data_IF_239301551218
#
_entry.id   IF_239301551218
#
_cell.length_a   1.000
_cell.length_b   1.000
_cell.length_c   1.000
_cell.angle_alpha   90.00
_cell.angle_beta   90.00
_cell.angle_gamma   90.00
#
_symmetry.space_group_name_H-M   'P 1'
#
loop_
_entity.id
_entity.type
_entity.pdbx_description
1 polymer ?
#
# COMPACT_ATOMS: atom_id res chain seq x y z
N UNK A 1 15.96 12.04 9.86
CA UNK A 1 15.52 10.72 9.70
C UNK A 1 14.02 10.43 10.63
N UNK A 2 13.52 11.79 11.07
CA UNK A 2 11.69 11.67 11.33
C UNK A 2 10.68 12.21 10.55
N UNK A 3 11.09 12.34 8.97
CA UNK A 3 10.60 13.52 8.04
C UNK A 3 9.23 12.55 8.15
N UNK A 4 9.42 11.30 7.88
CA UNK A 4 7.93 10.88 6.96
C UNK A 4 7.23 10.09 7.87
N UNK A 5 7.12 9.64 9.08
CA UNK A 5 6.33 9.73 10.09
C UNK A 5 5.65 11.00 10.48
N UNK A 6 6.43 11.86 10.77
CA UNK A 6 5.55 13.57 11.15
C UNK A 6 5.07 13.76 10.28
N UNK A 7 5.14 13.91 8.72
CA UNK A 7 4.75 13.98 7.76
C UNK A 7 3.05 13.20 7.72
N UNK A 8 3.16 11.77 7.95
CA UNK A 8 2.07 11.42 8.00
C UNK A 8 1.13 11.56 9.24
N UNK A 9 1.58 12.11 10.37
CA UNK A 9 0.62 12.41 11.56
C UNK A 9 0.31 13.40 10.82
N UNK A 10 1.06 14.73 10.58
CA UNK A 10 0.73 16.01 10.26
C UNK A 10 -0.70 16.13 9.28
N UNK A 11 -0.56 14.78 7.99
CA UNK A 11 -1.68 15.03 7.44
C UNK A 11 -2.44 14.40 7.57
N UNK A 12 -2.83 13.32 8.38
CA UNK A 12 -3.78 12.16 9.04
C UNK A 12 -4.23 12.82 10.40
N UNK A 13 -3.78 13.69 11.07
CA UNK A 13 -4.40 14.74 12.22
C UNK A 13 -5.80 15.39 12.08
N UNK A 14 -6.11 15.87 10.64
CA UNK A 14 -7.53 16.58 10.52
C UNK A 14 -8.67 15.68 10.44
N UNK A 15 -8.37 14.44 10.28
CA UNK A 15 -9.52 13.26 10.71
C UNK A 15 -9.61 12.79 11.93
N UNK A 16 -8.74 13.29 12.97
CA UNK A 16 -9.06 12.87 14.34
C UNK A 16 -10.10 13.49 14.96
N UNK A 17 -10.59 14.37 14.21
CA UNK A 17 -11.96 14.98 14.56
C UNK A 17 -13.35 13.79 14.55
N UNK A 18 -12.84 12.86 14.14
CA UNK A 18 -14.36 12.30 13.79
C UNK A 18 -13.65 10.82 14.85
N UNK A 19 -12.78 10.53 15.74
CA UNK A 19 -12.37 10.13 16.43
C UNK A 19 -10.78 9.60 16.27
N UNK A 20 -10.52 9.43 17.25
CA UNK A 20 -8.96 8.66 17.68
C UNK A 20 -8.97 7.68 18.86
N UNK A 21 -8.26 6.31 18.36
CA UNK A 21 -8.10 5.96 19.64
C UNK A 21 -6.18 5.55 19.38
N UNK A 22 -5.84 4.52 20.46
CA UNK A 22 -4.55 4.19 20.86
C UNK A 22 -5.10 2.25 21.40
N UNK A 23 -4.81 1.43 20.62
CA UNK A 23 -5.63 0.23 21.23
C UNK A 23 -4.18 -0.28 22.16
N UNK A 24 -4.48 -1.53 22.54
CA UNK A 24 -3.99 -2.00 23.86
C UNK A 24 -2.17 -2.41 23.53
N UNK A 25 -2.13 -2.98 22.11
CA UNK A 25 -1.37 -3.13 21.36
C UNK A 25 -0.01 -1.93 20.72
N UNK A 26 -0.78 -0.52 20.71
CA UNK A 26 0.08 0.58 20.28
C UNK A 26 -1.00 0.54 18.97
N UNK A 27 -1.29 0.36 18.40
CA UNK A 27 -2.38 0.50 17.09
C UNK A 27 -2.79 1.76 16.95
N UNK A 28 -2.46 2.97 16.55
CA UNK A 28 -3.24 4.30 16.47
C UNK A 28 -4.51 4.15 15.31
N UNK A 29 -5.37 4.40 15.53
CA UNK A 29 -6.60 4.27 14.52
C UNK A 29 -7.32 5.85 14.65
N UNK A 30 -7.82 6.58 13.58
CA UNK A 30 -7.70 7.40 13.55
C UNK A 30 -8.64 7.85 12.09
N UNK A 31 -10.15 8.53 12.96
CA UNK A 31 -11.00 9.05 12.10
C UNK A 31 -12.22 7.83 11.47
N UNK A 32 -13.43 7.81 12.78
CA UNK A 32 -14.42 6.72 12.39
C UNK A 32 -15.12 6.94 11.36
N UNK A 33 -15.62 5.43 10.74
CA UNK A 33 -16.28 5.46 9.43
C UNK A 33 -17.35 4.86 9.62
N UNK A 34 -18.56 4.90 10.41
CA UNK A 34 -19.37 4.18 10.34
C UNK A 34 -20.14 3.75 8.93
N UNK A 35 -20.51 4.97 8.27
CA UNK A 35 -21.03 4.85 7.11
C UNK A 35 -20.24 3.21 5.99
N UNK A 36 -19.30 2.97 6.50
CA UNK A 36 -18.55 1.66 5.69
C UNK A 36 -19.06 0.58 6.62
N UNK A 37 -18.58 0.58 8.14
CA UNK A 37 -18.55 -0.34 8.73
C UNK A 37 -19.02 0.06 9.83
N UNK A 38 -19.89 -0.51 11.15
CA UNK A 38 -19.77 0.21 12.83
C UNK A 38 -18.47 0.28 13.32
N UNK A 39 -17.51 -0.49 13.11
CA UNK A 39 -16.02 -0.65 13.30
C UNK A 39 -14.89 -0.04 12.79
N UNK A 40 -15.43 0.26 11.56
CA UNK A 40 -14.90 0.78 10.60
C UNK A 40 -14.02 2.27 10.84
N UNK A 41 -12.53 2.53 10.56
CA UNK A 41 -11.31 3.84 10.75
C UNK A 41 -11.20 4.14 8.86
N UNK A 42 -10.99 5.11 9.31
CA UNK A 42 -10.27 5.48 7.86
C UNK A 42 -8.58 5.40 7.98
N UNK A 43 -8.18 5.32 8.80
CA UNK A 43 -6.70 5.46 8.88
C UNK A 43 -5.99 4.27 10.27
N UNK A 44 -4.97 3.23 10.14
CA UNK A 44 -4.54 2.57 10.94
C UNK A 44 -3.02 2.66 10.87
N UNK A 45 -2.22 3.25 12.03
CA UNK A 45 -1.11 3.11 12.11
C UNK A 45 -0.35 2.52 12.95
N UNK A 46 -0.24 1.52 12.56
CA UNK A 46 0.34 0.57 13.46
C UNK A 46 1.81 0.67 14.25
N UNK A 47 1.84 -0.04 15.26
CA UNK A 47 2.76 0.08 16.49
C UNK A 47 4.24 -0.16 15.57
N UNK A 48 5.10 0.98 15.61
CA UNK A 48 6.77 0.49 14.85
C UNK A 48 7.52 -0.49 16.08
N UNK A 49 8.40 -1.08 14.49
CA UNK A 49 8.74 -2.93 14.83
C UNK A 49 9.88 -2.23 15.91
N UNK A 50 10.41 -3.00 17.28
CA UNK A 50 11.95 -3.64 17.43
C UNK A 50 12.60 -3.95 16.42
N UNK A 51 13.98 -3.62 16.44
CA UNK A 51 15.01 -4.09 15.61
C UNK A 51 15.04 -5.81 15.68
N UNK A 52 14.94 -6.62 17.03
CA UNK A 52 15.03 -7.79 16.99
C UNK A 52 13.41 -8.65 15.98
N UNK A 53 12.43 -8.20 15.81
CA UNK A 53 11.40 -7.98 15.50
C UNK A 53 11.32 -7.63 13.53
N UNK A 54 12.16 -6.86 13.05
CA UNK A 54 12.47 -6.49 11.87
C UNK A 54 13.84 -7.79 11.73
N UNK A 55 14.62 -8.20 12.39
CA UNK A 55 15.30 -9.24 12.33
C UNK A 55 14.66 -10.46 11.73
N UNK A 56 13.79 -10.80 12.89
CA UNK A 56 12.85 -12.08 12.18
C UNK A 56 12.06 -11.81 10.78
N UNK A 57 11.42 -10.63 10.82
CA UNK A 57 10.76 -10.71 8.92
C UNK A 57 11.95 -11.08 8.30
N UNK A 58 13.59 -10.69 8.39
CA UNK A 58 14.55 -10.69 7.36
C UNK A 58 14.53 -12.33 7.38
N UNK A 59 14.65 -13.02 8.01
CA UNK A 59 14.81 -14.45 8.78
C UNK A 59 13.97 -14.93 7.73
N UNK A 60 12.39 -14.93 8.26
CA UNK A 60 11.35 -15.52 7.59
C UNK A 60 10.97 -15.95 6.59
N UNK A 61 11.41 -14.47 5.86
CA UNK A 61 11.12 -13.65 4.44
C UNK A 61 12.94 -14.51 3.65
N UNK A 62 13.34 -14.96 4.17
CA UNK A 62 15.18 -15.17 3.41
C UNK A 62 15.79 -14.22 3.05
N UNK A 63 15.70 -13.00 3.21
CA UNK A 63 15.89 -11.59 2.53
C UNK A 63 16.20 -10.67 3.58
N UNK A 64 17.14 -9.59 3.43
CA UNK A 64 17.45 -8.11 3.84
C UNK A 64 16.59 -7.66 3.21
N UNK A 65 15.70 -6.84 4.05
CA UNK A 65 14.78 -5.86 3.95
C UNK A 65 15.18 -4.18 3.13
N UNK A 66 14.72 -4.03 1.89
CA UNK A 66 15.05 -2.77 1.56
C UNK A 66 15.36 -1.42 2.49
N UNK A 67 16.20 -0.98 2.62
CA UNK A 67 16.45 -0.26 3.77
C UNK A 67 15.44 1.05 3.95
N UNK A 68 14.95 1.65 3.00
CA UNK A 68 14.03 2.63 3.50
C UNK A 68 12.33 2.23 3.81
N UNK A 69 11.92 0.63 3.55
CA UNK A 69 11.56 0.05 4.32
C UNK A 69 11.31 -0.47 5.42
N UNK A 70 12.71 -1.15 5.80
CA UNK A 70 13.17 -1.45 7.33
C UNK A 70 13.00 0.20 7.90
N UNK A 71 13.33 0.95 8.00
CA UNK A 71 13.22 2.22 9.00
C UNK A 71 11.79 2.57 9.20
N UNK A 72 11.01 2.60 7.93
CA UNK A 72 9.64 2.86 7.85
C UNK A 72 9.36 2.12 9.08
N UNK A 73 9.24 0.52 9.06
CA UNK A 73 8.87 -0.63 10.10
C UNK A 73 9.22 -0.26 11.07
N UNK A 74 10.32 0.76 11.61
CA UNK A 74 11.02 0.75 12.82
C UNK A 74 10.01 2.12 13.34
N UNK A 75 9.64 2.69 12.25
CA UNK A 75 8.50 3.89 12.73
C UNK A 75 6.88 3.30 13.36
N UNK A 76 6.48 2.27 12.36
CA UNK A 76 5.07 2.25 11.50
C UNK A 76 5.19 0.82 11.35
N UNK A 77 4.60 -0.18 11.84
CA UNK A 77 4.65 -1.53 10.91
C UNK A 77 3.61 -1.91 10.03
N UNK A 78 3.56 -1.17 9.32
CA UNK A 78 2.56 -1.18 7.96
C UNK A 78 1.67 0.25 8.21
N UNK A 79 0.63 0.28 7.58
CA UNK A 79 -0.03 1.39 7.23
C UNK A 79 -1.45 0.95 6.38
N UNK A 80 -2.70 1.61 6.92
CA UNK A 80 -3.77 1.51 6.07
C UNK A 80 -4.21 2.94 5.94
N UNK A 81 -4.62 3.43 4.86
CA UNK A 81 -5.02 4.53 4.56
C UNK A 81 -6.56 4.78 3.96
N UNK A 82 -7.20 5.60 4.43
CA UNK A 82 -8.79 5.38 3.69
C UNK A 82 -9.45 4.08 3.21
N UNK A 83 -9.91 3.72 4.51
CA UNK A 83 -9.98 2.34 4.87
C UNK A 83 -10.10 1.41 4.05
N UNK A 84 -8.61 0.86 3.77
CA UNK A 84 -7.50 0.05 3.41
C UNK A 84 -7.53 0.53 1.79
N UNK A 85 -8.17 1.81 1.71
CA UNK A 85 -7.75 1.83 -0.28
C UNK A 85 -6.26 1.48 -0.63
N UNK A 86 -5.51 2.03 0.37
CA UNK A 86 -4.10 1.76 0.29
C UNK A 86 -3.38 1.28 1.53
N UNK A 87 -2.99 -0.15 1.26
CA UNK A 87 -2.50 -0.61 2.84
C UNK A 87 -0.89 -0.82 2.24
N UNK A 88 0.09 -0.60 3.66
CA UNK A 88 1.18 -0.97 3.69
C UNK A 88 1.45 -2.11 4.87
N UNK A 89 2.49 -3.18 4.04
CA UNK A 89 2.04 -4.61 5.17
C UNK A 89 3.15 -4.91 6.23
N UNK A 90 3.26 -5.81 7.15
CA UNK A 90 4.21 -5.07 8.45
C UNK A 90 4.10 -6.73 8.74
N UNK A 91 4.71 -7.00 10.04
CA UNK A 91 4.41 -8.03 10.78
C UNK A 91 3.37 -8.07 11.24
N UNK A 92 2.90 -9.31 11.21
CA UNK A 92 1.49 -10.06 11.69
C UNK A 92 1.83 -10.94 12.75
N UNK A 93 1.48 -11.32 14.08
CA UNK A 93 1.58 -12.18 14.66
C UNK A 93 0.69 -13.77 15.36
N UNK A 94 -1.01 -12.60 15.11
CA UNK A 94 -2.69 -13.26 15.13
C UNK A 94 -3.08 -13.10 13.86
N UNK A 95 -4.15 -14.06 13.28
CA UNK A 95 -4.95 -14.10 12.62
C UNK A 95 -6.36 -14.26 13.39
N UNK A 96 -6.27 -14.10 14.61
CA UNK A 96 -7.84 -14.15 15.45
C UNK A 96 -8.38 -12.76 15.38
N UNK A 97 -9.13 -13.15 13.98
CA UNK A 97 -10.36 -11.81 14.02
C UNK A 97 -11.18 -11.19 15.61
N UNK A 98 -11.56 -11.96 16.41
CA UNK A 98 -12.39 -11.29 17.53
C UNK A 98 -10.85 -10.31 18.38
N UNK A 99 -9.87 -11.09 18.51
CA UNK A 99 -8.53 -10.28 19.06
C UNK A 99 -8.09 -8.84 18.29
N UNK A 100 -8.32 -8.95 16.88
CA UNK A 100 -8.15 -7.99 16.25
C UNK A 100 -9.39 -6.76 16.16
N UNK A 101 -10.13 -6.73 16.76
CA UNK A 101 -11.25 -5.77 17.53
C UNK A 101 -10.03 -4.78 18.38
N UNK A 102 -9.21 -5.11 19.29
CA UNK A 102 -9.00 -4.52 20.22
C UNK A 102 -7.37 -4.26 20.13
N UNK A 103 -6.86 -5.14 18.84
CA UNK A 103 -5.61 -5.52 18.75
C UNK A 103 -5.47 -5.42 17.37
N UNK A 104 -5.36 -4.56 16.06
CA UNK A 104 -5.43 -4.05 14.54
C UNK A 104 -3.89 -4.65 14.35
N UNK A 105 -3.41 -5.36 13.28
CA UNK A 105 -2.64 -5.72 12.57
C UNK A 105 -2.34 -5.45 11.17
N UNK A 106 -1.48 -4.93 10.57
CA UNK A 106 -0.99 -5.22 9.25
C UNK A 106 -1.50 -6.91 8.47
N UNK A 107 -1.48 -6.60 7.18
CA UNK A 107 -1.24 -7.38 6.34
C UNK A 107 0.14 -7.88 6.75
N UNK A 108 0.08 -9.14 6.26
CA UNK A 108 1.96 -10.15 6.52
C UNK A 108 2.64 -9.62 5.43
N UNK A 109 3.66 -9.50 5.51
CA UNK A 109 4.39 -9.49 3.88
C UNK A 109 5.13 -10.62 4.01
N UNK A 110 5.04 -11.70 4.07
CA UNK A 110 4.92 -13.15 3.66
C UNK A 110 4.10 -13.44 3.35
N UNK A 111 2.47 -12.68 3.09
CA UNK A 111 2.02 -12.93 1.68
C UNK A 111 2.13 -12.82 0.15
N UNK A 112 2.92 -11.50 0.36
CA UNK A 112 3.64 -11.60 -1.66
C UNK A 112 4.76 -11.41 -1.30
N UNK A 113 5.32 -12.08 -0.71
CA UNK A 113 6.67 -12.51 -0.67
C UNK A 113 7.37 -14.04 -0.97
N UNK A 114 6.33 -14.59 0.21
CA UNK A 114 6.45 -16.05 -0.19
C UNK A 114 5.10 -16.72 -0.66
N UNK A 115 4.00 -16.54 -0.26
CA UNK A 115 3.32 -17.64 -0.47
C UNK A 115 2.58 -17.17 -1.24
N UNK A 116 2.19 -16.05 -2.01
CA UNK A 116 1.40 -15.30 -3.18
C UNK A 116 2.33 -14.25 -4.09
N UNK A 117 3.81 -14.76 -4.19
CA UNK A 117 4.42 -14.30 -5.08
C UNK A 117 4.27 -14.00 -6.07
N UNK A 118 4.23 -13.08 -6.66
CA UNK A 118 3.71 -12.85 -8.45
C UNK A 118 4.74 -13.81 -9.30
N UNK A 119 4.25 -14.09 -9.99
CA UNK A 119 4.88 -15.07 -11.40
C UNK A 119 5.84 -13.91 -12.13
N UNK A 120 6.79 -13.95 -12.65
CA UNK A 120 7.48 -13.21 -12.92
C UNK A 120 8.21 -12.08 -12.32
N UNK A 121 8.83 -12.31 -11.35
CA UNK A 121 9.18 -11.40 -10.48
C UNK A 121 10.73 -12.38 -9.95
N UNK A 122 11.65 -11.30 -9.79
CA UNK A 122 13.07 -12.06 -9.13
C UNK A 122 13.36 -11.69 -7.87
N UNK A 123 14.39 -11.73 -6.95
CA UNK A 123 14.79 -11.62 -5.51
C UNK A 123 15.20 -10.15 -5.34
N UNK A 124 14.66 -9.33 -6.22
CA UNK A 124 15.33 -7.57 -5.99
C UNK A 124 13.77 -6.69 -6.03
N UNK A 125 12.77 -8.02 -6.40
CA UNK A 125 11.14 -7.64 -6.15
C UNK A 125 10.98 -7.36 -4.58
N UNK A 126 10.77 -6.48 -3.15
CA UNK A 126 10.24 -7.00 -2.30
C UNK A 126 8.81 -5.97 -2.50
N UNK A 127 7.73 -7.08 -2.45
CA UNK A 127 6.46 -6.33 -2.10
C UNK A 127 6.19 -6.03 -0.63
N UNK A 128 5.71 -4.39 -0.45
CA UNK A 128 5.16 -4.20 0.47
C UNK A 128 3.79 -3.94 0.56
N UNK A 129 3.12 -3.77 0.15
CA UNK A 129 1.88 -2.86 -0.01
C UNK A 129 0.48 -3.60 -1.13
N UNK A 130 -0.45 -2.92 -1.25
CA UNK A 130 -1.71 -3.40 -2.55
C UNK A 130 -2.04 -2.21 -2.54
N UNK A 131 -3.44 -1.09 -3.15
CA UNK A 131 -4.71 -0.90 -3.28
C UNK A 131 -5.56 -2.02 -3.55
N UNK A 132 -6.64 -1.86 -2.63
CA UNK A 132 -7.72 -2.81 -2.43
C UNK A 132 -9.01 -2.43 -3.78
N UNK A 133 -8.96 -1.30 -4.58
CA UNK A 133 -10.02 -1.38 -5.70
C UNK A 133 -9.62 -2.33 -6.42
N UNK A 134 -8.53 -2.65 -7.21
CA UNK A 134 -7.80 -3.12 -8.06
C UNK A 134 -7.04 -4.59 -7.82
N UNK A 135 -6.75 -4.86 -6.33
CA UNK A 135 -5.70 -5.53 -6.29
C UNK A 135 -4.86 -5.36 -6.67
N UNK A 136 -3.97 -4.43 -6.90
CA UNK A 136 -2.53 -3.74 -7.75
C UNK A 136 -1.66 -3.83 -6.29
N UNK A 137 -0.59 -4.46 -6.88
CA UNK A 137 0.22 -4.29 -5.61
C UNK A 137 1.49 -3.67 -6.21
N UNK A 138 2.18 -3.06 -4.88
CA UNK A 138 3.03 -2.54 -4.52
C UNK A 138 4.37 -2.93 -3.99
N UNK A 139 5.55 -2.42 -4.76
CA UNK A 139 7.01 -3.11 -4.26
C UNK A 139 8.15 -2.46 -4.15
N UNK A 140 9.35 -2.12 -3.62
CA UNK A 140 10.47 -1.82 -3.90
C UNK A 140 11.03 -2.54 -4.60
N UNK A 141 11.95 -2.20 -5.64
CA UNK A 141 12.97 -2.53 -6.62
C UNK A 141 14.25 -2.29 -5.83
N UNK A 142 15.19 -3.43 -5.09
CA UNK A 142 16.05 -3.11 -4.37
C UNK A 142 17.41 -2.88 -5.11
N UNK A 143 17.05 -3.05 -7.26
CA UNK A 143 18.43 -3.08 -7.36
C UNK A 143 18.13 -1.24 -7.61
N UNK A 144 17.11 -0.29 -7.94
CA UNK A 144 17.17 1.27 -7.90
C UNK A 144 16.54 1.69 -7.02
N UNK A 145 16.54 1.30 -5.91
CA UNK A 145 15.26 2.00 -5.12
C UNK A 145 13.97 2.31 -5.27
N UNK A 146 13.70 2.26 -6.63
CA UNK A 146 12.59 3.04 -7.33
C UNK A 146 10.95 1.93 -6.37
N UNK A 147 9.95 2.52 -6.20
CA UNK A 147 8.64 2.11 -5.91
C UNK A 147 8.33 1.88 -7.04
N UNK A 148 7.46 0.48 -7.22
CA UNK A 148 6.49 0.20 -8.59
C UNK A 148 5.64 -0.46 -8.09
N UNK A 149 4.13 -0.21 -8.73
CA UNK A 149 3.11 -0.75 -8.79
C UNK A 149 2.66 -1.18 -9.80
N UNK A 150 2.17 -2.58 -9.68
CA UNK A 150 2.24 -3.62 -10.49
C UNK A 150 0.56 -3.84 -10.69
N UNK A 151 0.20 -4.28 -11.72
CA UNK A 151 -1.18 -5.50 -12.16
C UNK A 151 -0.76 -6.51 -10.92
N UNK A 152 -1.97 -7.12 -10.49
CA UNK A 152 -2.22 -8.43 -9.25
C UNK A 152 -1.54 -9.53 -9.78
N UNK A 153 -1.34 -9.84 -11.29
CA UNK A 153 -1.12 -11.12 -11.45
C UNK A 153 -0.03 -11.51 -12.51
N UNK A 154 0.39 -10.52 -13.47
CA UNK A 154 1.23 -10.28 -14.40
C UNK A 154 2.74 -9.64 -14.65
N UNK A 155 3.04 -8.77 -13.01
CA UNK A 155 3.48 -8.28 -12.87
C UNK A 155 4.45 -7.14 -14.10
N UNK A 156 2.81 -6.43 -14.22
CA UNK A 156 2.48 -5.59 -15.54
C UNK A 156 2.95 -3.92 -14.60
N UNK A 157 3.97 -3.20 -15.20
CA UNK A 157 4.52 -2.05 -14.33
C UNK A 157 3.08 -1.01 -15.04
N UNK A 158 2.68 -0.14 -13.95
CA UNK A 158 1.32 0.93 -14.19
C UNK A 158 1.85 2.11 -14.31
N UNK A 159 2.39 1.85 -12.75
CA UNK A 159 3.13 3.26 -12.04
C UNK A 159 4.54 3.37 -11.47
N UNK A 160 5.54 4.16 -11.46
CA UNK A 160 6.67 4.17 -10.66
C UNK A 160 7.21 5.56 -9.66
N UNK A 161 7.95 5.56 -8.65
CA UNK A 161 8.00 6.59 -8.03
C UNK A 161 9.71 6.37 -7.72
N UNK A 162 10.37 7.62 -6.91
CA UNK A 162 11.74 8.01 -7.61
C UNK A 162 12.00 6.95 -6.20
N UNK A 163 11.75 7.08 -5.32
CA UNK A 163 11.76 6.09 -3.50
C UNK A 163 10.34 5.68 -2.74
N UNK A 164 10.89 5.47 -1.93
CA UNK A 164 8.97 5.16 -0.62
C UNK A 164 9.04 6.57 -0.08
N UNK A 165 9.64 7.26 -0.37
CA UNK A 165 8.93 8.69 0.73
C UNK A 165 8.07 9.42 -0.17
N UNK A 166 8.44 9.36 -1.45
CA UNK A 166 7.66 9.97 -2.58
C UNK A 166 6.32 9.56 -3.06
N UNK A 167 7.07 8.29 -2.82
CA UNK A 167 5.59 7.44 -3.05
C UNK A 167 4.41 7.80 -2.11
N UNK A 168 4.87 7.20 -0.60
CA UNK A 168 3.83 7.93 0.37
C UNK A 168 3.48 9.03 0.44
N UNK A 169 4.10 10.58 0.36
CA UNK A 169 3.84 11.78 0.56
C UNK A 169 2.82 12.07 -1.14
N UNK A 170 2.97 11.66 -2.08
CA UNK A 170 2.21 11.37 -3.11
C UNK A 170 1.09 11.39 -3.54
N UNK A 171 0.94 9.67 -2.62
CA UNK A 171 -0.24 8.95 -2.29
C UNK A 171 -1.29 9.26 -1.04
N UNK A 172 -0.42 9.49 -0.44
CA UNK A 172 -1.33 10.25 0.57
C UNK A 172 -2.04 11.45 0.27
N UNK A 173 -1.64 12.46 -0.44
CA UNK A 173 -2.09 13.82 -0.91
C UNK A 173 -2.97 13.43 -2.00
N UNK A 174 -2.71 12.14 -3.04
CA UNK A 174 -3.80 11.93 -4.09
C UNK A 174 -5.33 11.39 -3.35
N UNK A 175 -4.80 10.60 -2.10
CA UNK A 175 -6.36 9.89 -1.61
C UNK A 175 -6.96 10.91 -0.83
N UNK A 176 -6.29 12.10 0.02
CA UNK A 176 -7.34 13.14 0.54
C UNK A 176 -7.92 14.00 -0.96
N UNK A 177 -7.18 13.74 -1.87
CA UNK A 177 -7.75 14.34 -2.96
C UNK A 177 -9.36 13.61 -3.51
N UNK A 178 -9.04 12.36 -3.50
CA UNK A 178 -10.43 11.92 -4.07
C UNK A 178 -11.25 11.33 -3.08
N UNK A 179 -11.16 11.46 -1.71
CA UNK A 179 -12.02 11.41 -0.62
C UNK A 179 -12.71 12.97 0.06
N UNK A 180 -14.07 13.02 0.74
CA UNK A 180 -14.49 13.87 1.30
C UNK A 180 -13.94 13.97 2.30
N UNK A 181 -14.08 14.92 3.24
CA UNK A 181 -13.68 14.76 5.03
C UNK A 181 -13.88 14.01 6.15
N UNK A 182 -14.67 13.02 5.43
CA UNK A 182 -15.66 12.26 6.11
C UNK A 182 -14.94 10.78 5.94
N UNK A 183 -14.59 10.92 5.06
CA UNK A 183 -13.89 9.47 4.51
C UNK A 183 -14.63 8.77 2.94
N UNK A 184 -15.60 9.55 2.90
CA UNK A 184 -16.80 9.00 1.92
C UNK A 184 -15.74 9.53 0.28
N UNK A 185 -15.76 8.56 -0.52
CA UNK A 185 -15.55 9.27 -1.55
C UNK A 185 -16.20 10.13 -2.50
N UNK A 186 -15.51 11.06 -2.85
CA UNK A 186 -16.46 12.25 -3.53
C UNK A 186 -17.03 11.87 -5.07
N UNK A 187 -17.70 12.81 -5.51
CA UNK A 187 -19.15 11.96 -6.52
C UNK A 187 -18.29 12.11 -8.04
N UNK A 188 -18.87 10.81 -8.74
CA UNK A 188 -17.74 10.74 -9.53
C UNK A 188 -16.41 10.37 -9.76
N UNK A 189 -16.36 9.58 -8.57
CA UNK A 189 -14.82 8.59 -8.43
C UNK A 189 -15.28 7.45 -8.55
N UNK A 190 -14.91 6.39 -9.16
CA UNK A 190 -15.52 5.43 -9.51
C UNK A 190 -14.24 4.42 -9.43
N UNK A 191 -12.99 5.25 -9.08
CA UNK A 191 -11.69 4.58 -9.08
C UNK A 191 -10.43 4.76 -8.43
N UNK A 192 -9.81 4.59 -7.00
CA UNK A 192 -9.42 4.79 -6.29
C UNK A 192 -8.02 4.89 -6.41
N UNK A 193 -7.26 4.09 -7.58
CA UNK A 193 -5.79 3.83 -7.51
C UNK A 193 -5.56 5.00 -8.33
N UNK A 194 -4.01 5.26 -8.52
CA UNK A 194 -3.31 5.70 -9.68
C UNK A 194 -3.65 5.61 -11.50
N UNK A 195 -3.74 6.65 -11.83
CA UNK A 195 -3.74 6.34 -13.49
C UNK A 195 -2.75 5.88 -14.08
N UNK A 196 -2.57 4.39 -14.44
CA UNK A 196 -1.34 3.75 -15.11
C UNK A 196 -0.80 4.77 -16.48
N UNK A 197 0.33 4.91 -15.88
CA UNK A 197 1.60 5.77 -17.09
C UNK A 197 1.96 5.08 -18.07
N UNK A 198 1.74 3.61 -17.59
CA UNK A 198 2.35 2.96 -19.31
C UNK A 198 0.95 2.26 -20.16
N UNK A 199 0.27 3.52 -21.10
CA UNK A 199 -0.73 2.73 -21.67
C UNK A 199 -0.22 1.75 -22.62
N UNK A 200 -1.19 1.29 -22.78
CA UNK A 200 -0.98 -0.33 -23.12
C UNK A 200 -0.81 0.31 -24.98
N UNK A 201 -0.22 0.87 -25.45
CA UNK A 201 0.45 0.95 -26.91
C UNK A 201 0.64 -0.40 -27.59
N UNK A 202 0.60 -1.95 -26.96
CA UNK A 202 0.43 -2.81 -27.55
C UNK A 202 -0.85 -3.24 -28.67
N UNK A 203 -1.91 -3.57 -27.73
CA UNK A 203 -3.27 -3.77 -28.16
C UNK A 203 -3.73 -3.26 -29.67
N UNK A 204 -4.00 -1.65 -29.81
CA UNK A 204 -4.41 -1.20 -30.75
C UNK A 204 -3.41 -0.95 -31.82
N UNK A 205 -2.41 -0.80 -31.24
CA UNK A 205 -1.26 -0.55 -32.91
C UNK A 205 -0.84 -1.68 -33.24
N UNK A 206 -1.05 -2.74 -32.83
CA UNK A 206 -1.30 -4.34 -33.26
C UNK A 206 -2.50 -4.29 -34.06
N UNK A 207 -3.70 -4.00 -33.71
CA UNK A 207 -4.85 -4.05 -34.46
C UNK A 207 -5.07 -3.03 -35.19
N UNK A 208 -4.40 -1.73 -35.12
CA UNK A 208 -4.37 -0.90 -36.10
C UNK A 208 -3.22 -1.41 -37.70
N UNK A 209 -2.18 -2.27 -37.47
CA UNK A 209 -0.74 -3.08 -38.05
C UNK A 209 -1.48 -4.15 -38.92
N UNK A 210 -2.36 -4.96 -38.59
CA UNK A 210 -3.33 -6.13 -39.13
C UNK A 210 -4.22 -5.47 -39.73
N UNK A 211 -5.12 -4.57 -39.40
CA UNK A 211 -6.25 -4.06 -40.32
C UNK A 211 -5.37 -3.37 -41.78
N UNK A 212 -4.55 -2.80 -41.34
CA UNK A 212 -3.69 -2.23 -42.53
C UNK A 212 -3.33 -2.87 -43.61
N UNK A 213 -2.51 -3.95 -42.92
CA UNK A 213 -1.79 -5.33 -43.70
C UNK A 213 -3.17 -5.89 -44.75
N UNK A 214 -4.27 -5.53 -44.17
CA UNK A 214 -5.57 -6.66 -45.03
C UNK A 214 -5.86 -5.40 -46.58
N UNK A 215 -5.97 -4.41 -45.76
CA UNK A 215 -6.64 -3.58 -46.95
C UNK A 215 -5.09 -3.10 -48.09
N UNK A 216 -4.45 -3.60 -47.74
CA UNK A 216 -3.05 -3.34 -48.66
C UNK A 216 -2.82 -4.44 -50.25
N UNK A 217 -3.94 -5.24 -50.02
CA UNK A 217 -4.10 -6.63 -50.75
C UNK A 217 -5.10 -6.82 -51.32
#
# INVERSE_FOLDING_TARGET
MNDIYNYIISELKPYEKYGSIVQENGTKLIGKAPHIAPLAWLHSIYKGLEISEIREIESKLDIELPKDYSEFLKLCNGLKLFNTTLSLNGRRTSYDRKAEINARQPFDLSTKNIYERPKNTNSEHFFFGSYFSDGSLVLIDKSTNKVIRTDRNKFRVLNSWTNFNEFLKKEIIRLKKLHNEDGTLKNGIDNTTPKSEFKNKGFWNNLKSIINKRNSR
#
